data_IF_897233332277
#
_entry.id   IF_897233332277
#
_cell.length_a   1.000
_cell.length_b   1.000
_cell.length_c   1.000
_cell.angle_alpha   90.00
_cell.angle_beta   90.00
_cell.angle_gamma   90.00
#
_symmetry.space_group_name_H-M   'P 1'
#
loop_
_entity.id
_entity.type
_entity.pdbx_description
1 polymer ?
#
# COMPACT_ATOMS: atom_id res chain seq x y z
N UNK A 1 -6.90 10.71 -29.14
CA UNK A 1 -7.32 10.21 -27.84
C UNK A 1 -8.60 9.68 -27.15
N UNK A 2 -8.03 9.24 -26.48
CA UNK A 2 -9.14 8.02 -25.91
C UNK A 2 -10.24 8.79 -25.02
N UNK A 3 -11.35 8.87 -24.73
CA UNK A 3 -12.49 9.73 -24.18
C UNK A 3 -13.58 8.15 -23.69
N UNK A 4 -13.47 8.42 -22.21
CA UNK A 4 -14.13 8.05 -21.43
C UNK A 4 -14.65 8.74 -20.29
N UNK A 5 -16.08 8.45 -20.19
CA UNK A 5 -17.52 8.84 -19.27
C UNK A 5 -16.41 9.02 -18.16
N UNK A 6 -16.26 7.83 -17.60
CA UNK A 6 -15.57 7.50 -16.18
C UNK A 6 -13.87 6.96 -16.12
N UNK A 7 -12.91 7.29 -16.07
CA UNK A 7 -11.78 6.62 -16.21
C UNK A 7 -10.91 6.49 -14.76
N UNK A 8 -10.50 5.02 -14.59
CA UNK A 8 -10.12 4.44 -13.07
C UNK A 8 -8.82 4.36 -13.21
N UNK A 9 -7.86 5.04 -12.02
CA UNK A 9 -6.79 5.25 -11.80
C UNK A 9 -6.28 3.61 -10.95
N UNK A 10 -5.98 2.83 -11.28
CA UNK A 10 -5.50 1.79 -10.85
C UNK A 10 -6.69 0.46 -10.76
N UNK A 11 -6.51 -0.87 -11.17
CA UNK A 11 -6.87 -1.93 -11.09
C UNK A 11 -7.03 -3.06 -10.39
N UNK A 12 -6.91 -2.66 -8.65
CA UNK A 12 -7.27 -3.30 -7.62
C UNK A 12 -8.46 -3.49 -6.99
N UNK A 13 -8.95 -4.26 -5.69
CA UNK A 13 -10.18 -4.20 -5.30
C UNK A 13 -11.18 -3.24 -5.72
N UNK A 14 -10.79 -1.99 -5.44
CA UNK A 14 -11.36 -0.53 -5.40
C UNK A 14 -11.92 -0.41 -6.83
N UNK A 15 -10.43 -0.26 -7.63
CA UNK A 15 -11.10 0.04 -9.12
C UNK A 15 -11.39 -0.74 -9.70
N UNK A 16 -11.78 -2.12 -9.41
CA UNK A 16 -12.55 -3.15 -9.94
C UNK A 16 -14.07 -2.71 -9.78
N UNK A 17 -14.27 -2.97 -8.57
CA UNK A 17 -15.41 -2.39 -7.93
C UNK A 17 -16.03 -1.01 -8.41
N UNK A 18 -14.98 -0.23 -8.60
CA UNK A 18 -15.39 1.13 -8.88
C UNK A 18 -16.30 0.94 -10.83
N UNK A 19 -15.33 0.55 -11.27
CA UNK A 19 -15.90 -0.09 -12.74
C UNK A 19 -17.09 -1.03 -12.53
N UNK A 20 -17.09 -2.13 -12.16
CA UNK A 20 -18.41 -2.56 -11.91
C UNK A 20 -19.41 -1.77 -11.66
N UNK A 21 -19.63 -0.77 -11.13
CA UNK A 21 -20.55 0.10 -10.26
C UNK A 21 -21.12 0.60 -11.55
N UNK A 22 -19.65 1.74 -12.42
CA UNK A 22 -19.87 2.32 -12.79
C UNK A 22 -20.71 2.07 -14.18
N UNK A 23 -20.02 0.43 -14.97
CA UNK A 23 -20.56 0.39 -16.13
C UNK A 23 -21.99 -0.35 -16.38
N UNK A 24 -22.18 -0.69 -15.35
CA UNK A 24 -23.92 -0.94 -14.95
C UNK A 24 -24.61 0.14 -15.58
N UNK A 25 -24.33 1.39 -15.49
CA UNK A 25 -25.66 2.78 -15.87
C UNK A 25 -25.07 2.78 -17.86
N UNK A 26 -24.27 1.87 -18.15
CA UNK A 26 -23.92 1.91 -19.78
C UNK A 26 -22.84 2.94 -19.59
N UNK A 27 -22.08 3.62 -18.56
CA UNK A 27 -21.13 4.30 -18.91
C UNK A 27 -20.06 3.76 -19.85
N UNK A 28 -19.23 4.50 -20.68
CA UNK A 28 -18.23 3.99 -21.11
C UNK A 28 -16.66 4.55 -20.11
N UNK A 29 -16.12 3.12 -19.87
CA UNK A 29 -15.28 3.25 -18.59
C UNK A 29 -13.98 3.20 -18.97
N UNK A 30 -13.04 3.85 -18.51
CA UNK A 30 -11.35 2.66 -18.90
C UNK A 30 -10.63 3.00 -17.32
N UNK A 31 -10.19 1.63 -17.29
CA UNK A 31 -9.78 1.09 -16.39
C UNK A 31 -8.06 1.18 -16.61
N UNK A 32 -6.87 2.07 -15.91
CA UNK A 32 -5.63 1.54 -16.26
C UNK A 32 -5.18 1.12 -15.35
N UNK A 33 -3.53 0.48 -15.22
CA UNK A 33 -2.81 0.35 -14.05
C UNK A 33 -1.36 -0.11 -15.13
N UNK A 34 -0.41 0.09 -13.88
CA UNK A 34 0.85 0.04 -14.49
C UNK A 34 1.42 -1.32 -14.35
N UNK A 35 0.56 -2.23 -13.64
CA UNK A 35 0.37 -3.79 -13.72
C UNK A 35 0.21 -4.30 -14.90
N UNK A 36 0.93 -5.64 -15.28
CA UNK A 36 0.29 -6.37 -16.47
C UNK A 36 -1.28 -7.18 -16.06
N UNK A 37 -1.16 -7.32 -15.34
CA UNK A 37 -2.62 -8.05 -14.37
C UNK A 37 -3.33 -6.94 -13.84
N UNK A 38 -4.93 -7.04 -13.56
CA UNK A 38 -5.37 -6.83 -12.47
C UNK A 38 -4.96 -7.14 -11.56
N UNK A 39 -5.84 -6.67 -10.38
CA UNK A 39 -5.97 -7.06 -8.78
C UNK A 39 -5.17 -6.19 -8.13
N UNK A 40 -4.17 -5.88 -8.56
CA UNK A 40 -3.25 -4.72 -7.50
C UNK A 40 -2.48 -5.84 -6.65
N UNK A 41 -2.74 -5.17 -5.70
CA UNK A 41 -1.50 -5.64 -4.13
C UNK A 41 -2.38 -6.82 -3.74
N UNK A 42 -3.58 -6.84 -3.20
CA UNK A 42 -4.36 -7.87 -2.90
C UNK A 42 -4.49 -9.51 -3.48
N UNK A 43 -5.14 -8.54 -5.07
CA UNK A 43 -5.29 -9.80 -5.65
C UNK A 43 -4.00 -10.04 -6.87
N UNK A 44 -2.84 -10.01 -6.35
CA UNK A 44 -1.81 -10.18 -6.65
C UNK A 44 -1.14 -10.97 -8.01
N UNK A 45 -0.98 -11.39 -9.58
CA UNK A 45 -1.37 -12.76 -9.74
C UNK A 45 -2.13 -13.04 -10.97
N UNK A 46 -3.06 -11.70 -10.60
CA UNK A 46 -4.80 -11.67 -11.60
C UNK A 46 -5.58 -12.33 -10.79
N UNK A 47 -7.37 -11.60 -11.03
CA UNK A 47 -8.61 -12.14 -10.24
C UNK A 47 -8.75 -13.17 -10.16
N UNK A 48 -8.66 -13.85 -11.73
CA UNK A 48 -8.59 -15.56 -11.77
C UNK A 48 -8.23 -16.65 -11.02
N UNK A 49 -6.76 -16.25 -10.77
CA UNK A 49 -6.21 -17.45 -9.98
C UNK A 49 -6.62 -17.17 -8.13
N UNK A 50 -7.29 -16.14 -7.89
CA UNK A 50 -7.77 -15.74 -6.39
C UNK A 50 -8.14 -16.79 -5.85
N UNK A 51 -8.19 -17.04 -4.34
CA UNK A 51 -9.50 -17.91 -3.74
C UNK A 51 -10.56 -17.13 -2.96
N UNK A 52 -10.38 -15.86 -2.83
CA UNK A 52 -11.65 -14.55 -3.03
C UNK A 52 -12.33 -14.80 -3.95
N UNK A 53 -13.44 -15.53 -3.98
CA UNK A 53 -14.47 -15.69 -5.39
C UNK A 53 -14.91 -14.31 -6.17
N UNK A 54 -14.57 -13.44 -4.67
CA UNK A 54 -15.08 -11.59 -6.08
C UNK A 54 -14.28 -11.20 -6.48
N UNK A 55 -13.08 -11.86 -6.53
CA UNK A 55 -11.77 -11.07 -7.70
C UNK A 55 -12.18 -11.80 -9.14
N UNK A 56 -13.00 -13.13 -9.07
CA UNK A 56 -12.89 -14.04 -10.39
C UNK A 56 -14.13 -13.16 -10.84
N UNK A 57 -15.20 -12.76 -10.23
CA UNK A 57 -16.60 -12.87 -10.46
C UNK A 57 -16.89 -11.18 -11.36
N UNK A 58 -16.05 -10.54 -10.07
CA UNK A 58 -15.78 -8.81 -10.95
C UNK A 58 -15.18 -8.84 -12.24
N UNK A 59 -14.25 -9.89 -12.49
CA UNK A 59 -13.28 -9.24 -13.59
C UNK A 59 -14.03 -9.89 -14.67
N UNK A 60 -14.37 -11.33 -14.34
CA UNK A 60 -15.09 -11.84 -15.93
C UNK A 60 -16.18 -11.08 -16.29
N UNK A 61 -17.22 -9.86 -15.13
CA UNK A 61 -18.13 -9.30 -15.57
C UNK A 61 -17.59 -7.90 -16.38
N UNK A 62 -16.86 -7.42 -15.76
CA UNK A 62 -15.78 -6.48 -16.73
C UNK A 62 -15.26 -6.78 -18.10
N UNK A 63 -15.02 -8.23 -18.06
CA UNK A 63 -14.57 -9.06 -19.29
C UNK A 63 -15.50 -8.79 -20.33
N UNK A 64 -16.86 -9.36 -20.10
CA UNK A 64 -17.87 -9.39 -20.76
C UNK A 64 -18.70 -8.05 -21.29
N UNK A 65 -18.48 -7.06 -20.65
CA UNK A 65 -18.97 -5.62 -20.86
C UNK A 65 -17.96 -5.08 -22.16
N UNK A 66 -18.95 -4.95 -23.28
CA UNK A 66 -18.36 -3.97 -24.39
C UNK A 66 -18.11 -2.19 -23.78
N UNK A 67 -18.93 -1.93 -22.85
CA UNK A 67 -18.54 -0.61 -22.48
C UNK A 67 -17.20 -0.65 -21.60
N UNK A 68 -16.86 -1.32 -21.15
CA UNK A 68 -15.33 -1.15 -20.52
C UNK A 68 -14.16 -1.63 -21.09
N UNK A 69 -13.32 -1.22 -21.36
CA UNK A 69 -11.44 -1.17 -21.80
C UNK A 69 -10.37 -1.41 -20.21
N UNK A 70 -9.81 -2.50 -20.63
CA UNK A 70 -8.60 -2.29 -19.57
C UNK A 70 -7.76 -1.80 -20.64
N UNK A 71 -7.23 -0.56 -20.05
CA UNK A 71 -5.54 -0.24 -20.43
C UNK A 71 -4.39 -0.64 -19.40
N UNK A 72 -3.83 -2.42 -19.41
CA UNK A 72 -2.76 -2.39 -18.75
C UNK A 72 -1.51 -2.04 -18.96
N UNK A 73 -0.23 -2.42 -18.05
CA UNK A 73 0.84 -1.61 -18.21
C UNK A 73 0.68 -0.17 -18.41
N UNK A 74 -0.83 0.41 -18.38
CA UNK A 74 -0.48 2.21 -18.41
C UNK A 74 -0.24 3.00 -17.04
N UNK A 75 0.80 3.69 -17.08
CA UNK A 75 1.30 4.76 -15.78
C UNK A 75 1.09 6.05 -16.49
N UNK A 76 0.16 6.94 -15.15
CA UNK A 76 0.21 7.78 -14.93
C UNK A 76 1.47 9.05 -15.26
N UNK A 77 1.57 9.55 -15.86
CA UNK A 77 2.79 10.87 -16.00
C UNK A 77 2.21 12.05 -15.30
N UNK A 78 1.53 12.68 -15.69
CA UNK A 78 0.94 13.78 -15.13
C UNK A 78 -0.65 14.29 -15.56
N UNK A 79 -0.90 15.22 -14.94
CA UNK A 79 -2.39 16.02 -16.00
C UNK A 79 -1.81 17.34 -16.31
N UNK A 80 -1.51 17.20 -18.01
CA UNK A 80 -1.81 18.67 -18.74
C UNK A 80 -2.63 19.39 -18.77
N UNK A 81 -4.05 19.53 -18.85
CA UNK A 81 -5.10 19.81 -18.24
C UNK A 81 -5.83 19.60 -17.53
N UNK A 82 -7.13 20.23 -17.01
CA UNK A 82 -7.82 19.48 -16.72
C UNK A 82 -8.81 18.71 -17.71
N UNK A 83 -9.61 17.08 -17.18
CA UNK A 83 -9.60 16.22 -17.38
C UNK A 83 -9.62 15.55 -18.80
N UNK A 84 -7.70 15.62 -18.96
CA UNK A 84 -6.63 15.07 -19.20
C UNK A 84 -5.85 14.51 -18.42
N UNK A 85 -5.40 13.10 -18.93
CA UNK A 85 -4.55 12.28 -18.22
C UNK A 85 -3.25 11.70 -19.43
N UNK A 86 -2.07 12.60 -19.41
CA UNK A 86 -0.89 11.62 -20.02
C UNK A 86 -0.50 10.61 -19.23
N UNK A 87 -0.49 9.47 -20.20
CA UNK A 87 0.00 8.16 -20.01
C UNK A 87 1.21 7.64 -20.68
N UNK A 88 1.58 6.69 -20.14
CA UNK A 88 2.66 5.49 -20.96
C UNK A 88 2.80 4.87 -20.57
N UNK A 89 2.62 4.22 -21.88
CA UNK A 89 2.32 2.20 -22.00
C UNK A 89 4.12 1.43 -22.76
N UNK A 90 4.41 0.54 -22.31
CA UNK A 90 5.40 -0.31 -22.68
C UNK A 90 6.12 0.55 -24.22
N UNK A 91 5.00 1.11 -25.33
CA UNK A 91 5.22 1.44 -26.51
C UNK A 91 5.08 2.77 -26.93
N UNK A 92 4.37 3.75 -26.45
CA UNK A 92 3.73 4.42 -27.01
C UNK A 92 3.41 5.66 -25.30
N UNK A 93 3.38 7.19 -25.12
CA UNK A 93 2.83 7.88 -24.73
C UNK A 93 1.40 8.41 -25.71
N UNK A 94 0.16 8.28 -24.53
CA UNK A 94 -1.40 9.19 -24.69
C UNK A 94 -2.01 9.72 -24.23
N UNK A 95 -2.69 10.97 -24.41
CA UNK A 95 -3.20 11.33 -23.78
C UNK A 95 -4.99 10.57 -23.58
N UNK A 96 -5.18 10.73 -22.87
CA UNK A 96 -6.53 9.72 -22.01
C UNK A 96 -7.73 11.42 -21.65
N UNK A 97 -8.71 11.19 -22.40
CA UNK A 97 -9.65 12.32 -21.83
C UNK A 97 -10.88 11.53 -20.97
N UNK A 98 -11.31 12.23 -19.68
CA UNK A 98 -12.20 11.65 -19.03
C UNK A 98 -13.16 12.86 -18.56
N UNK A 99 -14.96 12.08 -18.32
CA UNK A 99 -15.44 13.06 -17.72
C UNK A 99 -15.53 13.14 -16.29
N UNK A 100 -15.34 12.08 -15.86
CA UNK A 100 -14.60 11.79 -14.15
C UNK A 100 -14.31 11.03 -14.41
N UNK A 101 -13.11 10.99 -13.45
CA UNK A 101 -11.87 10.13 -12.81
C UNK A 101 -11.96 9.92 -11.14
N UNK A 102 -11.53 8.32 -10.79
CA UNK A 102 -11.33 7.64 -9.93
C UNK A 102 -10.18 7.39 -9.59
N UNK A 103 -9.43 7.85 -8.55
CA UNK A 103 -8.35 7.45 -8.17
C UNK A 103 -8.21 6.35 -7.12
N UNK A 104 -7.90 5.10 -7.70
CA UNK A 104 -7.32 4.02 -6.90
C UNK A 104 -6.86 3.02 -6.97
N UNK A 105 -5.99 4.71 -6.56
CA UNK A 105 -4.18 4.08 -6.57
C UNK A 105 -3.03 3.10 -5.29
N UNK A 106 -4.35 2.52 -4.75
CA UNK A 106 -3.68 1.95 -3.29
C UNK A 106 -3.01 2.72 -2.47
N UNK A 107 -2.42 1.84 -1.36
CA UNK A 107 -1.23 2.03 -0.89
C UNK A 107 0.37 1.26 -0.89
N UNK A 108 1.39 2.07 -0.06
CA UNK A 108 2.76 1.19 -0.23
C UNK A 108 2.94 1.02 1.05
N UNK A 109 4.15 -0.08 1.24
CA UNK A 109 4.88 -0.40 2.47
C UNK A 109 5.13 0.89 3.32
N UNK A 110 5.35 0.96 4.59
CA UNK A 110 5.89 1.68 5.63
C UNK A 110 7.15 1.00 6.15
N UNK A 111 8.76 1.43 5.50
CA UNK A 111 9.40 0.63 5.52
C UNK A 111 10.08 2.03 6.55
N UNK A 112 10.20 1.46 7.79
CA UNK A 112 11.19 2.35 8.81
C UNK A 112 12.69 2.09 8.80
N UNK A 113 13.71 2.71 8.81
CA UNK A 113 15.28 2.82 8.92
C UNK A 113 15.82 2.30 10.13
N UNK A 114 16.39 0.79 10.63
CA UNK A 114 17.26 0.46 11.33
C UNK A 114 18.56 -0.03 10.89
N UNK A 115 19.49 -0.01 11.96
CA UNK A 115 20.98 -0.58 10.99
C UNK A 115 20.80 -2.29 10.62
N UNK A 116 21.33 -2.24 9.52
CA UNK A 116 21.27 -3.24 8.47
C UNK A 116 20.14 -3.49 7.10
N UNK A 117 18.92 -2.81 7.44
CA UNK A 117 17.75 -2.54 7.01
C UNK A 117 18.32 -2.49 5.07
N UNK A 118 18.80 -2.03 4.76
CA UNK A 118 19.18 -2.12 3.54
C UNK A 118 20.24 -3.52 3.39
N UNK A 119 20.64 -4.10 3.94
CA UNK A 119 21.21 -5.38 3.50
C UNK A 119 20.49 -6.57 2.54
N UNK A 120 21.15 -7.27 1.44
CA UNK A 120 20.77 -8.05 0.37
C UNK A 120 19.57 -9.31 1.29
N UNK A 121 18.28 -9.27 1.30
CA UNK A 121 17.72 -10.14 2.39
C UNK A 121 16.77 -9.53 3.11
N UNK A 122 16.79 -8.53 3.36
CA UNK A 122 16.43 -7.45 4.08
C UNK A 122 15.53 -6.80 2.95
N UNK A 123 13.78 -7.04 3.06
CA UNK A 123 12.79 -6.56 2.32
C UNK A 123 11.71 -6.34 3.09
N UNK A 124 10.36 -5.61 2.26
CA UNK A 124 9.26 -5.45 2.87
C UNK A 124 8.56 -6.72 3.23
N UNK A 125 7.03 -6.60 4.22
CA UNK A 125 6.70 -8.25 4.32
C UNK A 125 6.16 -8.23 3.19
N UNK A 126 5.18 -7.38 2.43
CA UNK A 126 4.52 -7.11 1.56
C UNK A 126 5.84 -7.48 -0.24
N UNK A 127 6.39 -6.84 0.15
CA UNK A 127 7.56 -7.00 -1.04
C UNK A 127 8.16 -8.32 -1.46
N UNK A 128 8.36 -9.19 -0.05
CA UNK A 128 9.03 -10.47 -0.35
C UNK A 128 8.11 -11.36 -0.74
N UNK A 129 6.34 -11.15 -0.20
CA UNK A 129 4.91 -11.49 -0.44
C UNK A 129 5.00 -11.61 -2.17
N UNK A 130 5.73 -10.62 -2.52
CA UNK A 130 5.00 -10.37 -3.89
C UNK A 130 6.08 -11.01 -4.71
N UNK A 131 7.44 -10.94 -4.29
CA UNK A 131 8.50 -11.87 -4.90
C UNK A 131 8.17 -13.29 -4.75
N UNK A 132 7.81 -13.54 -4.26
CA UNK A 132 7.15 -15.25 -3.78
C UNK A 132 6.32 -15.58 -4.90
N UNK A 133 4.79 -14.91 -4.67
CA UNK A 133 4.22 -14.75 -5.96
C UNK A 133 4.56 -14.72 -7.00
N UNK A 134 5.57 -14.15 -7.59
CA UNK A 134 6.13 -14.06 -8.91
C UNK A 134 6.72 -14.85 -8.88
N UNK A 135 7.10 -16.14 -8.31
CA UNK A 135 8.45 -17.30 -8.96
C UNK A 135 9.60 -16.82 -8.11
N UNK A 136 9.77 -15.81 -7.15
CA UNK A 136 11.42 -15.80 -6.68
C UNK A 136 11.44 -17.19 -5.47
N UNK A 137 12.83 -17.79 -5.51
CA UNK A 137 12.67 -18.65 -4.61
C UNK A 137 12.87 -19.09 -3.27
N UNK A 138 12.18 -19.68 -2.56
CA UNK A 138 12.02 -19.31 -1.24
C UNK A 138 12.20 -20.90 -0.49
N UNK A 139 12.21 -21.50 -1.32
CA UNK A 139 12.15 -22.97 -0.55
C UNK A 139 13.01 -23.61 0.27
N UNK A 140 12.82 -24.10 1.05
CA UNK A 140 13.68 -24.36 1.81
C UNK A 140 14.53 -23.16 2.97
N UNK A 141 14.59 -22.08 2.69
CA UNK A 141 15.30 -20.52 3.30
C UNK A 141 14.46 -20.06 4.47
N UNK A 142 15.28 -19.91 5.06
CA UNK A 142 14.81 -19.53 6.68
C UNK A 142 14.18 -18.03 6.46
N UNK A 143 13.24 -17.35 6.82
CA UNK A 143 12.42 -16.32 6.78
C UNK A 143 12.01 -15.79 7.85
N UNK A 144 12.65 -14.68 8.75
CA UNK A 144 12.15 -14.14 9.51
C UNK A 144 11.16 -12.81 9.03
N UNK A 145 9.60 -12.40 9.52
CA UNK A 145 8.35 -12.14 8.82
C UNK A 145 8.21 -10.97 10.38
N UNK A 146 8.04 -9.41 10.47
CA UNK A 146 8.53 -8.71 11.27
C UNK A 146 7.65 -7.38 11.00
N UNK A 147 7.55 -7.05 12.27
CA UNK A 147 6.87 -5.75 12.27
C UNK A 147 5.47 -5.03 12.86
N UNK A 148 4.54 -4.42 11.84
CA UNK A 148 3.26 -4.74 12.19
C UNK A 148 2.16 -5.22 11.09
N UNK A 149 1.10 -5.85 11.92
CA UNK A 149 -0.44 -5.83 11.75
C UNK A 149 -0.73 -7.09 11.08
N UNK A 150 -1.70 -7.64 10.09
CA UNK A 150 -2.58 -8.47 9.58
C UNK A 150 -1.65 -8.96 8.34
N UNK A 151 -1.07 -7.95 8.15
CA UNK A 151 -0.04 -8.11 6.73
C UNK A 151 1.15 -8.88 6.78
N UNK A 152 1.61 -9.22 8.44
CA UNK A 152 2.73 -10.17 8.65
C UNK A 152 2.02 -11.30 8.44
N UNK A 153 0.89 -12.35 8.78
CA UNK A 153 0.14 -13.22 8.86
C UNK A 153 0.00 -13.72 7.39
N UNK A 154 -0.37 -12.82 6.72
CA UNK A 154 -0.46 -13.05 5.43
C UNK A 154 0.50 -13.34 4.58
N UNK A 155 1.60 -12.37 4.80
CA UNK A 155 3.08 -12.53 4.02
C UNK A 155 3.41 -13.96 4.69
N UNK A 156 3.73 -13.91 6.01
CA UNK A 156 3.94 -15.30 6.49
C UNK A 156 3.39 -16.68 5.76
N UNK A 157 2.46 -16.84 5.88
CA UNK A 157 1.01 -17.91 5.19
C UNK A 157 1.62 -18.42 4.16
N UNK A 158 1.68 -17.40 3.02
CA UNK A 158 1.75 -17.16 1.46
C UNK A 158 3.52 -17.62 1.09
N UNK A 159 4.43 -17.46 2.20
CA UNK A 159 5.58 -17.33 2.20
C UNK A 159 5.89 -18.99 2.58
N UNK A 160 5.18 -18.98 3.54
CA UNK A 160 5.19 -21.26 3.95
C UNK A 160 4.36 -21.44 2.61
N UNK A 161 3.41 -21.29 2.49
CA UNK A 161 3.11 -22.15 1.13
C UNK A 161 3.69 -22.35 -0.23
N UNK A 162 4.88 -21.96 -0.23
CA UNK A 162 5.90 -21.66 -1.12
C UNK A 162 7.05 -22.02 -0.60
N UNK A 163 7.27 -22.82 0.54
CA UNK A 163 8.34 -23.84 0.95
C UNK A 163 9.10 -22.97 2.31
N UNK A 164 9.04 -22.14 2.07
CA UNK A 164 10.19 -21.24 3.05
C UNK A 164 9.60 -21.66 4.63
N UNK A 165 10.40 -21.89 5.03
CA UNK A 165 10.58 -21.96 6.65
C UNK A 165 10.79 -21.05 7.80
N UNK A 166 9.31 -20.41 7.68
CA UNK A 166 9.43 -18.55 8.56
C UNK A 166 9.75 -19.44 9.90
N UNK A 167 10.87 -19.25 10.94
CA UNK A 167 11.58 -18.97 12.04
C UNK A 167 10.61 -18.53 12.76
N UNK A 168 10.51 -16.66 12.80
CA UNK A 168 9.18 -16.36 13.84
C UNK A 168 9.03 -15.65 13.01
N UNK A 169 7.24 -15.31 13.77
CA UNK A 169 6.40 -13.69 13.28
C UNK A 169 6.75 -12.83 14.73
N UNK A 170 7.24 -11.66 14.07
CA UNK A 170 7.73 -10.64 15.06
C UNK A 170 6.65 -9.34 15.32
N UNK A 171 5.50 -9.34 16.09
CA UNK A 171 5.01 -8.40 15.99
C UNK A 171 5.58 -7.41 17.13
N UNK A 172 5.32 -6.02 16.57
CA UNK A 172 5.77 -4.68 17.31
C UNK A 172 4.42 -4.49 18.61
N UNK A 173 3.38 -4.67 17.96
CA UNK A 173 2.04 -5.09 19.16
C UNK A 173 2.11 -5.25 20.10
N UNK A 174 1.49 -4.56 21.49
CA UNK A 174 1.24 -5.19 22.91
C UNK A 174 0.47 -6.27 22.78
N UNK A 175 1.08 -7.20 23.56
CA UNK A 175 -0.05 -7.93 24.58
C UNK A 175 -1.61 -7.74 24.46
N UNK A 176 -1.96 -6.73 25.44
CA UNK A 176 -2.70 -5.86 25.58
C UNK A 176 -3.84 -5.51 24.18
N UNK A 177 -3.27 -4.97 23.17
CA UNK A 177 -3.78 -4.16 22.11
C UNK A 177 -4.25 -5.31 21.38
N UNK A 178 -3.23 -6.36 21.01
CA UNK A 178 -3.67 -7.43 20.22
C UNK A 178 -5.05 -8.34 20.48
N UNK A 179 -5.19 -8.52 22.31
CA UNK A 179 -6.46 -8.99 22.89
C UNK A 179 -7.39 -8.09 22.71
N UNK A 180 -7.27 -6.45 22.80
CA UNK A 180 -8.02 -5.91 22.12
C UNK A 180 -9.06 -6.12 20.90
N UNK A 181 -8.07 -6.15 20.16
CA UNK A 181 -8.20 -6.40 18.74
C UNK A 181 -9.09 -7.55 18.29
N UNK A 182 -8.51 -8.86 19.05
CA UNK A 182 -9.74 -9.73 19.13
C UNK A 182 -10.64 -9.98 19.43
N UNK A 183 -10.88 -9.53 20.58
CA UNK A 183 -12.21 -9.25 21.28
C UNK A 183 -13.27 -8.07 20.22
N UNK A 184 -12.60 -7.28 19.31
CA UNK A 184 -13.15 -6.30 18.49
C UNK A 184 -14.08 -7.76 16.99
N UNK A 185 -13.02 -8.35 16.78
CA UNK A 185 -13.23 -9.15 15.65
C UNK A 185 -14.96 -10.04 15.94
N UNK A 186 -15.37 -9.72 17.03
CA UNK A 186 -16.84 -10.19 17.03
C UNK A 186 -17.51 -9.86 16.64
N UNK A 187 -17.68 -8.03 16.50
CA UNK A 187 -18.49 -7.30 15.69
C UNK A 187 -18.73 -7.25 14.49
N UNK A 188 -17.06 -8.31 13.35
CA UNK A 188 -16.77 -9.11 12.26
C UNK A 188 -16.66 -10.47 12.00
N UNK A 189 -17.60 -10.72 12.14
CA UNK A 189 -17.52 -12.22 12.01
C UNK A 189 -16.70 -13.13 10.43
N UNK A 190 -17.14 -12.27 9.68
CA UNK A 190 -16.38 -12.27 8.47
C UNK A 190 -14.89 -12.69 8.49
N UNK A 191 -14.29 -11.68 9.71
CA UNK A 191 -12.58 -11.51 9.73
C UNK A 191 -12.03 -12.57 10.29
N UNK A 192 -13.17 -13.53 11.17
CA UNK A 192 -12.73 -14.59 12.49
C UNK A 192 -12.08 -15.52 11.63
N UNK A 193 -13.15 -16.03 10.50
CA UNK A 193 -12.85 -17.18 9.88
C UNK A 193 -11.92 -16.85 9.21
N UNK A 194 -11.17 -15.67 8.53
CA UNK A 194 -9.99 -15.25 8.26
C UNK A 194 -8.83 -15.16 9.02
N UNK A 195 -8.94 -15.13 10.33
CA UNK A 195 -7.88 -15.16 11.49
C UNK A 195 -7.80 -16.68 11.45
N UNK A 196 -8.86 -17.53 11.86
CA UNK A 196 -8.49 -18.90 12.04
C UNK A 196 -8.24 -19.66 10.85
N UNK A 197 -8.01 -19.04 9.62
CA UNK A 197 -7.58 -19.60 8.76
C UNK A 197 -6.23 -19.32 8.58
N UNK A 198 -5.36 -18.43 8.71
CA UNK A 198 -3.99 -18.24 9.09
C UNK A 198 -3.73 -18.78 10.14
N UNK A 199 -4.20 -18.70 11.69
CA UNK A 199 -4.00 -19.53 12.39
C UNK A 199 -3.48 -20.97 12.06
N UNK A 200 -4.48 -22.01 11.53
CA UNK A 200 -4.08 -22.96 10.87
C UNK A 200 -2.84 -23.03 9.93
N UNK A 201 -2.41 -22.67 8.75
CA UNK A 201 -1.77 -22.43 7.70
C UNK A 201 -0.47 -22.02 8.87
N UNK A 202 -0.33 -21.47 9.81
CA UNK A 202 1.09 -20.78 10.58
C UNK A 202 1.00 -21.74 11.68
N UNK A 203 0.60 -22.85 11.87
CA UNK A 203 0.59 -23.68 13.31
C UNK A 203 1.79 -24.14 13.06
N UNK A 204 2.36 -24.13 15.03
CA UNK A 204 4.01 -24.35 14.93
C UNK A 204 4.65 -23.00 14.51
N UNK A 205 4.32 -21.85 13.73
CA UNK A 205 5.37 -20.62 13.55
C UNK A 205 5.38 -20.05 15.20
N UNK A 206 6.63 -19.44 15.79
CA UNK A 206 6.21 -18.96 17.00
C UNK A 206 6.33 -17.71 16.53
N UNK A 207 5.58 -16.44 17.51
CA UNK A 207 4.73 -15.53 17.34
C UNK A 207 4.96 -15.07 18.36
N UNK A 208 5.84 -13.82 17.95
CA UNK A 208 6.68 -13.12 19.45
C UNK A 208 5.70 -11.76 19.59
N UNK A 209 4.74 -11.49 20.31
CA UNK A 209 4.41 -10.45 20.62
C UNK A 209 5.17 -9.65 21.07
N UNK A 210 4.69 -8.11 21.19
CA UNK A 210 5.55 -6.80 22.14
C UNK A 210 7.16 -6.96 21.82
N UNK A 211 7.13 -7.30 20.19
CA UNK A 211 9.07 -7.57 19.70
C UNK A 211 9.44 -6.94 18.76
N UNK A 212 10.56 -6.32 18.11
CA UNK A 212 10.66 -5.84 17.06
C UNK A 212 12.38 -5.91 16.75
N UNK A 213 12.33 -5.66 15.28
CA UNK A 213 13.66 -5.97 14.76
C UNK A 213 14.37 -5.16 15.04
N UNK A 214 15.90 -5.38 16.22
CA UNK A 214 16.67 -3.94 16.84
C UNK A 214 17.22 -4.11 15.50
N UNK A 215 18.46 -4.74 14.70
CA UNK A 215 19.09 -4.32 13.45
C UNK A 215 19.41 -5.82 13.13
N UNK A 216 20.01 -5.85 11.57
CA UNK A 216 19.92 -6.98 10.91
C UNK A 216 21.14 -7.10 10.97
N UNK A 217 22.30 -8.02 10.28
CA UNK A 217 23.84 -8.25 10.65
C UNK A 217 24.18 -9.29 9.67
N UNK A 218 25.45 -9.07 8.56
CA UNK A 218 25.79 -9.95 7.86
C UNK A 218 26.62 -9.88 6.91
N UNK A 219 27.88 -10.26 6.27
CA UNK A 219 28.95 -10.06 5.65
C UNK A 219 28.25 -9.90 4.23
N UNK A 220 27.78 -8.90 3.77
CA UNK A 220 27.45 -9.08 2.28
C UNK A 220 25.87 -9.05 2.01
N UNK A 221 25.53 -9.78 2.27
CA UNK A 221 23.94 -10.35 2.98
C UNK A 221 23.85 -10.95 4.17
N UNK A 222 22.16 -11.00 4.44
CA UNK A 222 21.65 -10.90 5.67
C UNK A 222 21.52 -12.58 5.95
N UNK A 223 22.49 -12.16 7.19
CA UNK A 223 23.07 -13.81 8.15
C UNK A 223 21.61 -14.15 9.27
N UNK A 224 21.66 -12.74 10.04
CA UNK A 224 20.82 -12.89 11.15
C UNK A 224 20.31 -11.54 11.52
N UNK A 225 19.49 -11.34 12.32
CA UNK A 225 18.85 -10.21 13.08
C UNK A 225 18.88 -10.55 14.68
N UNK A 226 18.74 -9.12 15.17
CA UNK A 226 18.91 -8.71 17.02
C UNK A 226 17.17 -8.30 17.22
N UNK A 227 16.60 -8.80 17.66
CA UNK A 227 15.32 -8.70 18.02
C UNK A 227 15.04 -8.38 19.77
N UNK A 228 14.56 -7.29 19.97
CA UNK A 228 14.32 -6.54 21.10
C UNK A 228 12.45 -7.34 21.94
N UNK A 229 12.99 -8.15 22.73
CA UNK A 229 11.52 -8.57 23.70
C UNK A 229 11.33 -7.48 24.15
N UNK A 230 10.00 -6.55 24.60
CA UNK A 230 9.20 -5.98 25.32
C UNK A 230 9.89 -4.54 25.94
N UNK A 231 10.19 -4.00 27.38
CA UNK A 231 11.06 -3.31 27.62
C UNK A 231 12.21 -2.82 28.39
N UNK A 232 12.68 -4.55 28.76
CA UNK A 232 13.99 -5.20 28.96
C UNK A 232 15.07 -5.25 28.20
N UNK A 233 15.90 -5.39 28.50
CA UNK A 233 17.13 -5.11 27.60
C UNK A 233 17.71 -6.58 27.08
N UNK A 234 16.61 -7.64 26.80
CA UNK A 234 16.58 -8.69 26.37
C UNK A 234 16.67 -8.58 24.86
N UNK A 235 17.93 -8.80 24.09
CA UNK A 235 18.15 -8.94 22.87
C UNK A 235 18.40 -10.27 22.58
N UNK A 236 17.47 -11.16 21.87
CA UNK A 236 17.69 -12.57 21.08
C UNK A 236 18.31 -12.48 19.54
N UNK A 237 19.30 -12.98 19.07
CA UNK A 237 19.52 -13.09 18.00
C UNK A 237 19.18 -14.43 17.11
N UNK A 238 18.46 -14.03 15.68
CA UNK A 238 17.80 -15.28 15.28
C UNK A 238 18.65 -15.10 13.81
N UNK A 239 18.75 -17.07 13.75
CA UNK A 239 19.35 -16.89 12.17
C UNK A 239 18.47 -17.11 10.77
N UNK A 240 18.86 -16.13 9.61
CA UNK A 240 17.67 -16.27 8.84
C UNK A 240 18.23 -15.28 7.61
N UNK A 241 17.86 -15.95 6.50
CA UNK A 241 18.23 -15.49 4.77
C UNK A 241 17.50 -14.58 4.20
N UNK A 242 16.29 -14.40 5.10
CA UNK A 242 15.93 -13.41 4.45
C UNK A 242 14.89 -12.59 5.50
N UNK A 243 14.41 -11.00 5.61
CA UNK A 243 14.06 -10.78 6.77
C UNK A 243 12.80 -9.77 5.94
N UNK A 244 11.26 -10.32 6.11
CA UNK A 244 10.29 -9.39 5.60
C UNK A 244 9.74 -8.60 6.89
N UNK A 245 10.37 -6.97 6.31
CA UNK A 245 9.78 -6.23 7.74
C UNK A 245 9.20 -5.39 6.91
N UNK A 246 7.72 -4.92 7.67
CA UNK A 246 6.74 -4.01 7.34
C UNK A 246 6.01 -2.86 8.95
N UNK A 247 6.04 -2.39 8.69
CA UNK A 247 5.44 -1.51 9.84
C UNK A 247 3.90 -0.63 9.36
N UNK A 248 2.78 -1.35 8.37
CA UNK A 248 1.97 -1.34 8.06
C UNK A 248 1.82 -0.40 6.83
N UNK A 249 0.89 0.53 5.92
CA UNK A 249 0.94 1.04 5.07
C UNK A 249 0.72 2.30 5.14
N UNK A 250 1.33 3.16 3.87
CA UNK A 250 1.11 4.50 3.89
C UNK A 250 -0.03 4.40 2.35
N UNK A 251 -0.91 5.40 2.42
CA UNK A 251 -1.75 5.99 1.44
C UNK A 251 -1.05 6.35 -0.14
N UNK A 252 -1.63 6.33 -1.65
CA UNK A 252 -0.36 6.57 -2.18
C UNK A 252 -0.97 8.03 -2.58
N UNK A 253 -0.91 9.31 -2.25
CA UNK A 253 -1.36 10.23 -2.38
C UNK A 253 -0.82 11.35 -3.61
N UNK A 254 0.26 10.37 -4.15
CA UNK A 254 0.77 11.47 -5.36
C UNK A 254 0.07 11.86 -6.40
N UNK A 255 -0.66 11.08 -6.95
CA UNK A 255 -1.48 11.78 -8.05
C UNK A 255 -2.96 12.74 -8.25
N UNK A 256 -3.72 12.03 -6.43
CA UNK A 256 -4.46 13.15 -5.94
C UNK A 256 -3.77 14.52 -5.27
N UNK A 257 -2.98 14.72 -5.06
CA UNK A 257 -1.90 15.90 -5.04
C UNK A 257 -1.75 16.35 -6.10
N UNK A 258 -0.77 15.73 -6.82
CA UNK A 258 -0.76 16.41 -8.55
C UNK A 258 -1.69 17.24 -9.03
N UNK A 259 -2.80 16.65 -9.03
CA UNK A 259 -4.86 17.17 -9.27
C UNK A 259 -5.12 17.99 -8.52
N UNK A 260 -4.58 18.48 -7.32
CA UNK A 260 -4.74 19.57 -6.35
C UNK A 260 -5.72 18.93 -5.37
N UNK A 261 -6.19 17.96 -4.73
CA UNK A 261 -6.24 17.02 -4.14
C UNK A 261 -6.50 17.48 -2.95
N UNK A 262 -7.19 17.87 -1.65
CA UNK A 262 -7.12 17.60 -0.53
C UNK A 262 -6.32 16.64 0.51
N UNK A 263 -5.52 16.81 1.11
CA UNK A 263 -5.00 15.49 1.92
C UNK A 263 -4.89 16.03 3.59
N UNK A 264 -5.41 14.83 4.11
CA UNK A 264 -4.96 15.38 5.59
C UNK A 264 -4.43 14.22 6.42
N UNK A 265 -3.82 14.32 7.50
CA UNK A 265 -3.44 13.37 8.24
C UNK A 265 -4.90 12.36 9.29
N UNK A 266 -4.81 11.41 9.41
CA UNK A 266 -5.80 10.50 9.74
C UNK A 266 -4.76 8.95 10.08
N UNK A 267 -5.25 8.87 11.78
CA UNK A 267 -4.75 7.53 12.26
C UNK A 267 -3.20 7.92 11.87
N UNK A 268 -2.36 9.07 11.95
CA UNK A 268 -0.84 8.86 11.98
C UNK A 268 -0.34 8.83 10.43
N UNK A 269 -1.31 8.80 9.17
CA UNK A 269 -0.86 8.71 7.99
C UNK A 269 -1.72 10.15 7.21
N UNK A 270 -0.79 10.62 6.23
CA UNK A 270 -1.68 11.42 4.91
C UNK A 270 -2.42 10.75 4.06
N UNK A 271 -3.73 10.85 4.30
CA UNK A 271 -4.03 10.22 3.05
C UNK A 271 -5.38 11.33 2.22
N UNK A 272 -6.18 11.18 1.07
CA UNK A 272 -6.81 12.06 0.58
C UNK A 272 -8.37 12.31 0.92
N UNK A 273 -8.55 13.10 1.28
CA UNK A 273 -9.75 13.91 1.96
C UNK A 273 -10.73 13.84 0.72
N UNK A 274 -12.16 13.00 1.13
CA UNK A 274 -13.34 12.52 0.16
C UNK A 274 -14.51 12.78 1.18
N UNK A 275 -15.64 13.16 0.59
CA UNK A 275 -16.80 13.46 1.33
C UNK A 275 -17.54 12.13 1.19
N UNK A 276 -18.89 11.86 1.79
CA UNK A 276 -19.41 10.64 1.48
C UNK A 276 -20.02 10.02 0.59
N UNK A 277 -19.70 10.56 -0.78
CA UNK A 277 -19.43 10.45 -1.63
C UNK A 277 -18.60 9.66 -2.62
N UNK A 278 -17.32 9.86 -1.99
CA UNK A 278 -15.97 9.69 -2.41
C UNK A 278 -15.79 10.76 -3.16
N UNK A 279 -16.02 11.49 -3.78
CA UNK A 279 -15.63 12.98 -4.22
C UNK A 279 -15.00 13.46 -3.25
N UNK A 280 -13.21 14.12 -3.96
CA UNK A 280 -12.43 14.39 -3.40
C UNK A 280 -13.10 16.03 -3.54
N UNK A 281 -12.19 16.68 -3.04
CA UNK A 281 -12.24 18.80 -3.07
C UNK A 281 -12.07 19.03 -4.59
N UNK A 282 -11.71 18.08 -5.29
CA UNK A 282 -11.35 18.80 -6.88
C UNK A 282 -12.55 18.13 -7.72
N UNK A 283 -13.67 18.80 -8.69
CA UNK A 283 -14.84 18.54 -8.95
C UNK A 283 -14.18 17.28 -9.90
N UNK A 284 -15.55 16.34 -10.14
CA UNK A 284 -14.93 15.46 -10.72
C UNK A 284 -14.44 14.17 -11.30
N UNK A 285 -13.39 14.57 -9.67
CA UNK A 285 -12.41 13.67 -9.13
C UNK A 285 -12.62 12.55 -7.88
N UNK A 286 -12.95 11.63 -8.21
CA UNK A 286 -13.37 10.64 -6.52
C UNK A 286 -11.70 10.05 -6.16
N UNK A 287 -12.07 9.56 -4.92
CA UNK A 287 -11.03 8.49 -4.35
C UNK A 287 -11.57 7.44 -3.72
N UNK A 288 -11.18 6.20 -4.08
CA UNK A 288 -11.68 5.00 -3.27
C UNK A 288 -10.70 3.82 -2.74
N UNK A 289 -10.79 3.57 -1.74
CA UNK A 289 -9.88 2.36 -0.82
C UNK A 289 -8.97 2.72 -1.01
N UNK A 290 -7.35 2.27 -0.47
CA UNK A 290 -6.41 3.03 0.62
C UNK A 290 -5.83 3.90 0.73
N UNK A 291 -6.22 4.69 -1.07
CA UNK A 291 -5.51 6.30 -0.90
C UNK A 291 -7.12 7.12 0.31
N UNK A 292 -7.45 6.79 0.61
CA UNK A 292 -8.82 7.21 1.49
C UNK A 292 -8.27 6.98 3.20
N UNK A 293 -7.22 5.83 3.17
CA UNK A 293 -7.15 5.28 4.60
C UNK A 293 -6.79 3.75 4.30
N UNK A 294 -6.47 3.27 4.74
CA UNK A 294 -5.77 1.43 5.10
C UNK A 294 -6.99 1.19 5.78
N UNK A 295 -7.87 -0.03 4.95
CA UNK A 295 -8.85 -0.68 5.53
C UNK A 295 -9.00 -1.75 4.99
N UNK A 296 -8.29 -2.01 4.13
CA UNK A 296 -8.32 -3.59 3.54
C UNK A 296 -9.45 -3.92 2.74
N UNK A 297 -9.24 -5.03 1.72
CA UNK A 297 -10.09 -5.50 0.72
C UNK A 297 -12.20 -5.16 0.62
N UNK A 298 -12.09 -5.25 2.00
CA UNK A 298 -13.91 -5.08 1.86
C UNK A 298 -13.85 -3.77 1.78
N UNK A 299 -13.53 -2.80 2.70
CA UNK A 299 -13.17 -1.15 3.02
C UNK A 299 -13.32 -1.00 1.88
N UNK A 300 -12.11 -1.50 0.56
CA UNK A 300 -11.88 -1.20 -0.38
C UNK A 300 -12.92 -1.17 -1.57
N UNK A 301 -13.63 -2.23 -1.51
CA UNK A 301 -14.48 -2.50 -2.52
C UNK A 301 -15.68 -1.84 -2.36
N UNK A 302 -16.66 -1.76 -0.71
CA UNK A 302 -17.51 -0.47 -0.13
C UNK A 302 -17.04 0.81 -1.04
N UNK A 303 -16.30 1.07 -0.80
CA UNK A 303 -15.67 2.71 -1.47
C UNK A 303 -15.60 2.71 -2.88
N UNK A 304 -15.05 1.72 -3.35
CA UNK A 304 -15.27 1.40 -5.20
C UNK A 304 -16.19 1.66 -5.68
N UNK A 305 -17.57 1.13 -5.28
CA UNK A 305 -18.72 0.64 -5.59
C UNK A 305 -19.53 1.97 -5.43
N UNK A 306 -18.93 3.03 -4.40
CA UNK A 306 -19.75 4.20 -4.27
C UNK A 306 -19.10 5.16 -5.15
N UNK A 307 -17.62 5.38 -5.27
CA UNK A 307 -17.58 5.91 -6.02
C UNK A 307 -17.84 5.95 -7.74
N UNK A 308 -17.69 4.75 -7.79
CA UNK A 308 -18.37 3.74 -9.34
C UNK A 308 -20.16 4.71 -9.72
N UNK A 309 -20.72 4.48 -8.52
CA UNK A 309 -22.13 4.61 -8.89
C UNK A 309 -22.33 6.15 -8.51
N UNK A 310 -21.64 6.83 -7.60
CA UNK A 310 -21.63 8.35 -7.59
C UNK A 310 -21.47 9.38 -9.47
N UNK A 311 -20.01 9.07 -9.63
CA UNK A 311 -19.51 8.93 -10.54
C UNK A 311 -20.25 8.72 -12.12
N UNK A 312 -21.28 7.78 -12.45
CA UNK A 312 -22.15 7.50 -13.37
C UNK A 312 -23.15 7.81 -13.00
N UNK A 313 -23.72 8.75 -11.58
CA UNK A 313 -24.90 8.99 -11.55
C UNK A 313 -26.07 8.32 -10.54
N UNK A 314 -25.52 7.47 -10.40
CA UNK A 314 -26.94 6.75 -9.66
C UNK A 314 -26.83 6.53 -7.80
N UNK A 315 -26.80 8.22 -7.60
CA UNK A 315 -26.72 8.47 -6.22
C UNK A 315 -27.65 7.74 -5.49
N UNK A 316 -28.26 6.85 -5.68
CA UNK A 316 -29.58 6.22 -5.11
C UNK A 316 -28.64 5.07 -4.43
N UNK A 317 -28.48 4.11 -5.55
CA UNK A 317 -27.95 2.79 -5.34
C UNK A 317 -26.52 3.22 -4.41
N UNK A 318 -25.83 4.16 -4.84
CA UNK A 318 -24.83 4.30 -3.83
C UNK A 318 -25.03 4.55 -2.34
N UNK A 319 -26.00 5.15 -2.03
CA UNK A 319 -26.41 5.23 -0.76
C UNK A 319 -26.82 4.08 0.14
N UNK A 320 -26.53 3.15 -0.48
CA UNK A 320 -27.23 2.07 0.28
C UNK A 320 -25.81 1.08 0.56
N UNK A 321 -24.71 1.44 -0.33
CA UNK A 321 -23.54 1.08 0.36
C UNK A 321 -22.92 1.96 1.80
N UNK A 322 -23.43 3.05 2.04
CA UNK A 322 -22.95 4.05 3.11
C UNK A 322 -23.07 2.92 4.26
N UNK A 323 -23.89 2.43 4.75
CA UNK A 323 -24.20 1.91 6.29
C UNK A 323 -22.90 0.88 6.10
N UNK A 324 -23.01 -0.19 4.99
CA UNK A 324 -21.44 -1.25 4.47
C UNK A 324 -20.26 -0.89 5.14
N UNK A 325 -20.34 0.50 3.61
CA UNK A 325 -18.86 1.12 4.12
C UNK A 325 -18.49 1.79 5.53
N UNK A 326 -19.54 2.42 6.34
CA UNK A 326 -19.49 2.90 7.89
C UNK A 326 -18.93 1.71 8.73
N UNK A 327 -19.52 0.37 8.41
CA UNK A 327 -19.02 -0.68 9.54
C UNK A 327 -17.52 -1.15 9.28
N UNK A 328 -17.26 -1.23 7.91
CA UNK A 328 -15.62 -1.38 7.36
C UNK A 328 -14.71 -0.16 8.03
N UNK A 329 -15.62 1.02 8.07
CA UNK A 329 -14.42 2.62 9.08
C UNK A 329 -14.13 2.38 10.14
N UNK A 330 -14.93 1.35 10.77
CA UNK A 330 -14.67 1.30 12.21
C UNK A 330 -13.96 0.22 12.75
N UNK A 331 -14.00 -0.99 11.64
CA UNK A 331 -12.68 -2.32 11.59
C UNK A 331 -11.34 -1.80 11.15
N UNK A 332 -11.46 -0.51 10.09
CA UNK A 332 -10.27 -0.16 10.06
C UNK A 332 -9.52 1.02 11.01
N UNK A 333 -10.56 1.55 11.79
CA UNK A 333 -10.01 2.17 12.76
C UNK A 333 -9.55 1.36 14.17
N UNK A 334 -10.13 0.18 14.40
CA UNK A 334 -10.03 -0.56 15.43
C UNK A 334 -8.41 -1.50 14.87
N UNK A 335 -8.36 -1.46 13.47
CA UNK A 335 -7.22 -1.49 13.15
C UNK A 335 -5.97 -0.87 13.42
N UNK A 336 -5.93 -0.16 13.08
CA UNK A 336 -5.42 1.23 13.12
C UNK A 336 -4.42 1.69 14.51
N UNK A 337 -5.74 1.61 15.16
CA UNK A 337 -5.57 1.46 16.52
C UNK A 337 -4.68 0.80 17.66
N UNK A 338 -4.98 -0.81 17.02
CA UNK A 338 -4.47 -1.74 17.72
C UNK A 338 -2.67 -2.07 17.44
N UNK A 339 -2.65 -1.60 15.98
CA UNK A 339 -1.45 -1.99 15.13
C UNK A 339 -0.23 -0.55 15.25
N UNK A 340 -0.59 0.55 16.11
CA UNK A 340 -0.28 1.33 16.53
C UNK A 340 1.71 1.69 16.30
N UNK A 341 2.28 2.64 15.61
CA UNK A 341 3.75 2.24 16.48
C UNK A 341 4.27 2.76 17.33
N UNK A 342 4.77 1.65 17.95
CA UNK A 342 5.64 2.21 19.41
C UNK A 342 6.45 2.99 19.18
N UNK A 343 6.86 4.35 19.90
CA UNK A 343 7.54 5.35 20.01
C UNK A 343 9.39 4.23 19.81
N UNK A 344 9.55 3.21 20.27
CA UNK A 344 11.09 2.55 19.98
C UNK A 344 11.16 2.65 18.59
N UNK A 345 10.49 2.55 17.93
CA UNK A 345 10.64 2.19 16.48
C UNK A 345 10.92 3.61 16.17
N UNK A 346 11.16 4.69 15.87
CA UNK A 346 11.28 6.00 15.44
C UNK A 346 12.50 6.55 15.54
N UNK A 347 13.41 5.65 16.87
CA UNK A 347 14.80 5.97 17.35
C UNK A 347 15.75 4.72 17.19
N UNK A 348 15.35 3.75 16.17
CA UNK A 348 16.44 2.51 15.69
C UNK A 348 17.15 3.16 15.05
N UNK A 349 17.03 3.78 13.68
CA UNK A 349 17.94 4.77 13.00
C UNK A 349 19.26 5.31 14.05
N UNK A 350 20.31 4.88 13.48
CA UNK A 350 21.75 5.20 13.58
C UNK A 350 22.40 6.85 12.99
N UNK A 351 22.91 7.19 13.25
CA UNK A 351 23.48 7.93 12.22
C UNK A 351 24.08 7.39 11.28
N UNK A 352 24.74 6.32 10.40
CA UNK A 352 25.17 5.54 9.56
C UNK A 352 24.36 5.03 8.77
N UNK A 353 22.63 5.47 9.65
CA UNK A 353 22.15 3.74 8.91
C UNK A 353 21.22 5.03 7.74
N UNK A 354 21.37 4.12 6.16
CA UNK A 354 20.85 5.31 5.36
C UNK A 354 19.09 4.97 5.66
N UNK A 355 18.72 6.29 4.99
CA UNK A 355 17.44 6.57 4.85
C UNK A 355 16.77 6.50 3.87
N UNK A 356 17.64 7.36 2.85
CA UNK A 356 17.62 7.12 1.41
C UNK A 356 18.09 6.78 0.29
N UNK A 357 17.63 5.44 0.04
CA UNK A 357 18.68 4.34 -0.79
C UNK A 357 18.51 4.61 -1.89
N UNK A 358 18.04 5.24 -2.55
CA UNK A 358 18.49 6.53 -3.66
C UNK A 358 19.83 6.96 -3.96
N UNK A 359 19.70 7.89 -3.17
CA UNK A 359 20.73 8.84 -3.18
C UNK A 359 21.59 8.35 -1.65
N UNK A 360 21.72 7.31 -1.44
CA UNK A 360 22.67 6.88 -0.29
C UNK A 360 22.84 8.07 1.52
N UNK A 361 21.37 8.74 1.19
CA UNK A 361 21.80 9.42 2.49
C UNK A 361 21.64 8.95 3.77
N UNK A 362 22.80 9.40 5.09
CA UNK A 362 22.24 8.54 6.13
C UNK A 362 21.48 9.26 6.80
N UNK A 363 20.82 9.09 7.95
CA UNK A 363 20.40 9.50 9.33
C UNK A 363 20.86 10.93 9.84
N UNK A 364 22.23 10.63 10.07
CA UNK A 364 22.94 11.92 10.48
C UNK A 364 23.22 12.62 10.07
N UNK A 365 23.31 12.70 8.70
CA UNK A 365 23.42 14.30 7.93
C UNK A 365 21.79 14.88 8.06
N UNK A 366 20.57 13.90 7.64
CA UNK A 366 18.97 14.55 7.91
C UNK A 366 18.56 15.01 9.56
N UNK A 367 19.65 14.28 10.32
CA UNK A 367 18.70 14.89 11.94
C UNK A 367 19.25 16.32 12.02
N UNK A 368 20.21 16.98 11.11
CA UNK A 368 21.24 18.10 11.10
C UNK A 368 20.13 19.43 10.50
N UNK A 369 19.01 19.05 9.45
CA UNK A 369 18.01 19.75 8.95
C UNK A 369 16.63 20.10 10.07
N UNK A 370 15.93 20.71 9.43
CA UNK A 370 14.53 21.20 10.16
C UNK A 370 13.18 20.96 9.54
N UNK A 371 13.56 20.68 8.09
CA UNK A 371 12.44 20.55 7.47
C UNK A 371 12.70 19.34 6.25
N UNK A 372 11.80 18.92 5.48
CA UNK A 372 11.97 18.23 4.22
C UNK A 372 12.60 18.81 3.24
N UNK A 373 12.41 20.34 2.88
CA UNK A 373 12.80 21.37 2.00
C UNK A 373 14.30 21.13 1.92
N UNK A 374 14.84 21.57 3.43
CA UNK A 374 16.20 21.97 2.98
C UNK A 374 17.02 20.48 3.30
N UNK A 375 16.55 19.68 3.70
CA UNK A 375 17.36 18.27 4.03
C UNK A 375 17.17 17.70 2.29
N UNK A 376 15.62 17.57 1.64
CA UNK A 376 16.11 17.66 0.21
C UNK A 376 17.33 18.56 -0.10
N UNK A 377 17.27 19.51 -0.92
CA UNK A 377 18.36 20.57 -1.27
C UNK A 377 19.52 20.20 -0.62
N UNK A 378 19.85 19.94 0.54
CA UNK A 378 21.33 19.87 1.32
C UNK A 378 22.06 18.54 0.83
N UNK A 379 21.00 17.35 0.72
CA UNK A 379 21.39 16.01 1.01
C UNK A 379 20.86 14.79 -0.40
N UNK A 380 19.85 15.67 -1.31
CA UNK A 380 19.32 14.97 -2.25
C UNK A 380 18.51 13.96 -1.87
N UNK A 381 18.31 13.85 -0.21
CA UNK A 381 17.08 13.09 0.06
C UNK A 381 15.85 13.10 -0.43
N UNK A 382 15.25 12.21 -1.45
CA UNK A 382 14.14 12.22 -1.47
C UNK A 382 13.94 12.57 -3.16
N UNK A 383 14.94 12.82 -3.74
CA UNK A 383 15.65 13.19 -5.10
C UNK A 383 15.68 12.07 -6.13
N UNK A 384 16.05 11.05 -5.57
CA UNK A 384 16.17 10.01 -6.74
C UNK A 384 15.15 9.07 -7.36
N UNK A 385 15.15 8.31 -8.39
CA UNK A 385 13.93 7.51 -8.94
C UNK A 385 12.91 7.42 -8.35
N UNK A 386 12.88 6.99 -7.00
CA UNK A 386 11.54 6.54 -6.04
C UNK A 386 10.63 8.28 -6.02
N UNK A 387 11.47 9.22 -6.27
CA UNK A 387 10.72 10.62 -6.06
C UNK A 387 10.38 10.49 -4.46
N UNK A 388 11.17 9.96 -3.35
CA UNK A 388 10.90 10.43 -2.08
C UNK A 388 9.66 9.37 -1.58
N UNK A 389 9.12 8.48 -2.10
CA UNK A 389 8.01 7.44 -1.92
C UNK A 389 8.58 6.64 -0.91
N UNK A 390 10.05 6.31 -0.87
CA UNK A 390 10.37 5.64 0.36
C UNK A 390 10.74 6.14 1.64
N UNK A 391 11.62 7.33 1.37
CA UNK A 391 12.10 7.88 2.17
C UNK A 391 11.51 9.05 2.66
N UNK A 392 10.50 9.82 2.21
CA UNK A 392 9.28 10.91 2.53
C UNK A 392 8.49 9.92 3.65
N UNK A 393 8.38 8.25 3.66
CA UNK A 393 7.20 7.88 4.67
C UNK A 393 8.06 8.04 6.22
N UNK A 394 9.63 7.24 5.81
CA UNK A 394 10.46 7.64 6.90
C UNK A 394 10.38 8.78 7.77
N UNK A 395 10.93 9.36 6.90
CA UNK A 395 10.90 10.92 7.78
C UNK A 395 9.68 11.60 7.80
N UNK A 396 8.61 11.42 7.48
CA UNK A 396 7.71 11.54 8.09
C UNK A 396 7.12 11.34 9.82
N UNK A 397 7.97 9.77 9.84
CA UNK A 397 7.58 9.23 11.04
C UNK A 397 8.65 9.91 12.03
N UNK A 398 9.76 9.86 11.53
CA UNK A 398 11.38 10.24 12.13
C UNK A 398 11.63 11.78 12.74
N UNK A 399 11.06 12.81 12.00
CA UNK A 399 11.10 13.71 12.18
C UNK A 399 9.77 14.70 11.83
N UNK A 400 8.65 13.89 11.30
CA UNK A 400 7.08 15.23 11.38
C UNK A 400 7.35 15.63 10.06
N UNK A 401 8.23 15.04 8.61
CA UNK A 401 8.45 16.19 7.67
C UNK A 401 7.83 15.67 6.98
N UNK A 402 7.15 16.36 6.01
CA UNK A 402 5.83 16.06 4.70
C UNK A 402 6.88 16.51 3.31
N UNK A 403 7.03 15.81 2.56
CA UNK A 403 6.64 16.06 1.06
C UNK A 403 5.72 17.16 0.70
N UNK A 404 6.17 18.17 0.86
CA UNK A 404 4.84 19.50 0.35
C UNK A 404 4.89 19.75 -0.75
N UNK A 405 5.09 19.23 -1.52
CA UNK A 405 4.84 18.99 -3.05
C UNK A 405 5.85 17.71 -3.72
N UNK A 406 4.56 17.73 -4.67
CA UNK A 406 4.92 15.98 -5.67
C UNK A 406 4.58 17.56 -7.22
N UNK A 407 6.42 17.16 -7.88
CA UNK A 407 6.27 17.50 -8.81
C UNK A 407 6.18 16.66 -10.47
N UNK A 408 5.89 17.55 -11.56
CA UNK A 408 5.51 16.68 -12.54
C UNK A 408 7.17 16.33 -13.39
N UNK A 409 7.02 15.31 -13.99
CA UNK A 409 6.27 14.01 -14.11
C UNK A 409 6.02 13.33 -12.71
N UNK A 410 4.92 12.78 -12.28
CA UNK A 410 5.11 11.90 -10.94
C UNK A 410 5.95 10.80 -11.14
N UNK A 411 6.05 9.91 -11.99
CA UNK A 411 6.86 9.03 -12.30
C UNK A 411 7.97 9.38 -13.04
N UNK A 412 9.12 8.74 -13.12
CA UNK A 412 10.03 8.63 -14.14
C UNK A 412 9.33 8.34 -15.59
N UNK A 413 9.74 8.87 -16.20
CA UNK A 413 9.09 9.03 -17.76
C UNK A 413 10.31 9.16 -19.17
N UNK A 414 10.23 8.19 -19.91
CA UNK A 414 10.81 8.57 -21.39
C UNK A 414 10.60 10.29 -21.36
N UNK A 415 11.39 10.78 -22.19
CA UNK A 415 11.61 12.36 -22.36
C UNK A 415 11.01 12.08 -24.07
N UNK A 416 10.91 11.56 -24.94
CA UNK A 416 10.12 11.45 -25.85
C UNK A 416 8.63 11.33 -25.81
N UNK A 417 8.17 10.73 -24.96
CA UNK A 417 6.82 10.89 -24.43
C UNK A 417 6.28 11.96 -23.87
N UNK A 418 7.16 13.23 -23.43
CA UNK A 418 6.90 14.54 -22.89
C UNK A 418 6.79 15.77 -24.11
N UNK A 419 7.87 15.45 -25.24
CA UNK A 419 8.72 16.32 -26.31
C UNK A 419 7.30 16.46 -27.30
N UNK A 420 6.25 15.24 -27.40
CA UNK A 420 5.66 15.21 -28.32
C UNK A 420 4.75 15.26 -28.26
#
# INVERSE_FOLDING_TARGET
MKHFDVLIVGAGPAGLAAAHAAMSKGAHVGIIDDNPLAGGQIWRGGPEQQADPRAPQLWHALQRADNVEFLQQTRVMYAPEPHHLLVQTPDAAHTLHYKKLILATGARERLLPFPGWTLPGVTGAGGLQALSKGGYPLEGKRVVVAGSGPLLLAAAATLKSKGAHIVAIIEQASTPALAGFAFGLLATPSKITQALQLASQLRGVPYLRNSYVHSAHGDGTLQSIQVQRGVARDQETLQCDYLACGYGLLPNVELAQALGCATARRDGQTAVTVDEWQQTSVEDVYCAGEGTGIGGVDLALAEGRIAGLAASGDRAQAREAFARRAGWRKFAARLARAFALRPELRTLAGDDTVVCRCEDVCHGELRTHTAWRSAKLQTRCGMGPCQGRICGGATEILYGWRPDAVRMPISPTRISSIID
#
